data_IF_583615214873
#
_entry.id   IF_583615214873
#
_cell.length_a   1.000
_cell.length_b   1.000
_cell.length_c   1.000
_cell.angle_alpha   90.00
_cell.angle_beta   90.00
_cell.angle_gamma   90.00
#
_symmetry.space_group_name_H-M   'P 1'
#
loop_
_entity.id
_entity.type
_entity.pdbx_description
1 polymer ?
#
# COMPACT_ATOMS: atom_id res chain seq x y z
N UNK A 1 7.16 1.64 -16.79
CA UNK A 1 6.33 2.30 -15.56
C UNK A 1 5.61 1.81 -14.63
N UNK A 2 5.83 0.77 -13.77
CA UNK A 2 4.88 0.30 -12.71
C UNK A 2 3.71 1.01 -12.42
N UNK A 3 2.96 0.57 -12.13
CA UNK A 3 1.23 0.58 -11.59
C UNK A 3 1.72 1.80 -10.10
N UNK A 4 1.46 3.18 -9.58
CA UNK A 4 1.69 3.92 -8.76
C UNK A 4 -0.10 5.12 -8.46
N UNK A 5 -0.43 5.04 -7.44
CA UNK A 5 -1.59 5.73 -7.13
C UNK A 5 -1.09 6.72 -5.99
N UNK A 6 -1.77 7.53 -5.80
CA UNK A 6 -1.45 8.50 -5.02
C UNK A 6 -2.56 7.77 -3.54
N UNK A 7 -2.29 7.59 -2.56
CA UNK A 7 -2.62 7.04 -1.48
C UNK A 7 -2.72 8.15 -0.26
N UNK A 8 -3.93 8.03 0.56
CA UNK A 8 -3.68 8.66 1.60
C UNK A 8 -4.06 7.78 2.60
N UNK A 9 -3.13 8.17 3.68
CA UNK A 9 -3.42 6.98 4.73
C UNK A 9 -3.06 7.40 5.89
N UNK A 10 -3.94 6.72 6.91
CA UNK A 10 -4.44 7.60 8.24
C UNK A 10 -4.44 6.09 9.69
N UNK A 11 -3.94 6.39 10.55
CA UNK A 11 -3.99 5.10 11.58
C UNK A 11 -5.66 5.84 12.22
N UNK A 12 -6.39 5.06 12.57
CA UNK A 12 -7.31 5.35 13.63
C UNK A 12 -7.17 5.56 14.87
N UNK A 13 -7.62 6.62 15.05
CA UNK A 13 -7.43 7.17 16.57
C UNK A 13 -5.82 8.51 16.28
N UNK A 14 -5.63 8.50 15.38
CA UNK A 14 -4.05 9.36 15.14
C UNK A 14 -4.61 10.64 14.72
N UNK A 15 -3.79 11.45 14.74
CA UNK A 15 -4.38 13.06 14.20
C UNK A 15 -3.21 13.36 12.88
N UNK A 16 -2.30 12.11 13.23
CA UNK A 16 -1.70 12.48 11.39
C UNK A 16 -2.37 11.47 10.39
N UNK A 17 -2.74 12.35 9.07
CA UNK A 17 -2.67 11.44 8.07
C UNK A 17 -1.43 11.96 6.99
N UNK A 18 -1.15 11.50 6.00
CA UNK A 18 -0.07 11.24 4.94
C UNK A 18 -0.56 10.86 3.58
N UNK A 19 0.06 11.50 2.71
CA UNK A 19 -0.65 11.38 1.20
C UNK A 19 0.88 11.26 0.89
N UNK A 20 0.72 10.13 -0.03
CA UNK A 20 2.50 9.56 -0.72
C UNK A 20 1.77 8.81 -1.97
N UNK A 21 2.48 8.63 -3.34
CA UNK A 21 2.73 7.42 -3.90
C UNK A 21 2.41 6.04 -3.29
N UNK A 22 1.77 5.27 -3.31
CA UNK A 22 2.09 3.55 -3.26
C UNK A 22 1.59 3.19 -4.79
N UNK A 23 2.75 1.87 -4.55
CA UNK A 23 3.10 1.14 -5.52
C UNK A 23 2.33 0.06 -5.72
N UNK A 24 1.72 -0.38 -6.87
CA UNK A 24 0.46 -1.60 -6.82
C UNK A 24 1.03 -3.10 -7.07
N UNK A 25 1.18 -4.08 -6.10
CA UNK A 25 1.81 -4.88 -6.44
C UNK A 25 0.49 -6.21 -6.65
N UNK A 26 0.43 -6.91 -7.38
CA UNK A 26 -0.54 -7.81 -7.21
C UNK A 26 0.15 -9.06 -7.05
N UNK A 27 1.49 -9.64 -6.90
CA UNK A 27 2.04 -10.59 -6.76
C UNK A 27 2.70 -10.62 -5.06
N UNK A 28 1.85 -9.19 -4.54
CA UNK A 28 2.50 -9.47 -3.27
C UNK A 28 0.83 -9.95 -2.20
N UNK A 29 0.96 -11.31 -1.92
CA UNK A 29 -0.19 -11.75 -1.42
C UNK A 29 -0.18 -12.21 0.12
N UNK A 30 -0.28 -11.97 1.06
CA UNK A 30 -0.61 -12.59 2.03
C UNK A 30 -2.19 -12.60 2.99
N UNK A 31 -2.69 -13.84 2.68
CA UNK A 31 -4.00 -14.31 2.88
C UNK A 31 -4.70 -13.49 2.42
N UNK A 32 -6.10 -13.69 2.65
CA UNK A 32 -7.35 -13.22 2.16
C UNK A 32 -7.44 -11.73 3.05
N UNK A 33 -6.47 -10.61 2.80
CA UNK A 33 -6.59 -9.56 3.54
C UNK A 33 -5.99 -8.65 2.83
N UNK A 34 -6.42 -7.13 3.09
CA UNK A 34 -5.96 -5.94 2.48
C UNK A 34 -4.56 -5.50 3.31
N UNK A 35 -3.96 -5.13 2.81
CA UNK A 35 -2.17 -5.01 3.14
C UNK A 35 -1.69 -4.14 2.50
N UNK A 36 -0.92 -2.90 3.53
CA UNK A 36 0.14 -2.08 3.05
C UNK A 36 1.09 -2.52 3.66
N UNK A 37 2.41 -2.10 2.96
CA UNK A 37 3.59 -2.04 3.40
C UNK A 37 3.83 -0.84 3.61
N UNK A 38 4.40 -0.20 4.63
CA UNK A 38 5.11 1.23 5.20
C UNK A 38 6.50 1.12 4.79
N UNK A 39 7.44 2.20 4.50
CA UNK A 39 8.25 2.41 4.40
C UNK A 39 8.81 2.84 6.26
N UNK A 40 10.02 3.22 6.75
CA UNK A 40 10.23 3.49 8.26
C UNK A 40 9.76 4.69 8.83
N UNK A 41 9.81 5.98 7.40
CA UNK A 41 9.75 7.26 7.89
C UNK A 41 7.91 7.10 8.01
N UNK A 42 7.23 6.67 6.94
CA UNK A 42 6.03 6.85 7.14
C UNK A 42 5.34 6.23 8.41
N UNK A 43 6.09 5.27 8.49
CA UNK A 43 5.46 4.31 10.04
C UNK A 43 5.65 4.66 11.14
N UNK A 44 6.77 6.02 10.98
CA UNK A 44 7.13 6.61 12.02
C UNK A 44 5.83 7.95 12.69
N UNK A 45 5.57 8.18 11.42
CA UNK A 45 5.00 9.92 10.89
C UNK A 45 3.23 8.90 11.80
N UNK A 46 2.73 7.81 11.25
CA UNK A 46 1.65 7.16 11.73
C UNK A 46 1.69 7.11 13.12
N UNK A 47 2.62 6.90 13.51
CA UNK A 47 2.97 6.86 15.43
C UNK A 47 3.17 5.32 15.72
N UNK A 48 3.52 4.38 14.53
CA UNK A 48 3.98 2.97 15.11
C UNK A 48 5.33 2.99 15.33
N UNK A 49 5.72 2.28 16.31
CA UNK A 49 6.83 1.72 17.19
C UNK A 49 7.06 0.77 16.57
N UNK A 50 8.27 0.81 15.44
CA UNK A 50 8.77 -0.53 14.65
C UNK A 50 9.55 -1.36 15.70
N UNK A 51 10.09 -1.03 16.55
CA UNK A 51 10.79 -1.77 17.28
C UNK A 51 10.16 -2.65 18.31
N UNK A 52 8.96 -2.32 18.88
CA UNK A 52 7.83 -2.96 19.17
C UNK A 52 7.06 -3.72 18.84
N UNK A 53 7.17 -3.73 17.12
CA UNK A 53 6.23 -4.64 16.20
C UNK A 53 6.03 -6.31 16.39
N UNK A 54 5.54 -6.74 16.42
CA UNK A 54 5.66 -8.22 16.35
C UNK A 54 5.94 -9.19 14.48
N UNK A 55 6.45 -10.01 14.67
CA UNK A 55 7.17 -10.47 13.56
C UNK A 55 5.93 -11.25 12.81
N UNK A 56 5.24 -11.45 11.61
CA UNK A 56 4.78 -12.10 11.07
C UNK A 56 5.11 -14.01 10.56
N UNK A 57 4.74 -14.75 11.26
CA UNK A 57 5.50 -16.09 11.34
C UNK A 57 5.04 -16.56 9.87
N UNK A 58 5.60 -17.55 9.12
CA UNK A 58 4.94 -18.35 8.09
C UNK A 58 5.03 -17.59 6.76
N UNK A 59 5.55 -16.47 6.68
CA UNK A 59 5.35 -15.65 5.17
C UNK A 59 6.69 -15.85 4.80
N UNK A 60 6.37 -16.73 3.46
CA UNK A 60 7.66 -16.87 2.31
C UNK A 60 7.03 -16.06 0.91
N UNK A 61 8.46 -15.74 0.25
CA UNK A 61 8.68 -15.51 -0.90
C UNK A 61 7.98 -16.37 -1.83
N UNK A 62 8.02 -15.77 -3.33
CA UNK A 62 7.46 -16.66 -4.45
C UNK A 62 8.47 -17.94 -4.83
N UNK A 63 10.06 -17.81 -4.02
CA UNK A 63 10.64 -18.58 -4.28
C UNK A 63 10.86 -19.57 -3.23
N UNK A 64 9.55 -19.68 -1.66
CA UNK A 64 9.40 -19.94 -0.57
C UNK A 64 10.76 -19.74 0.70
N UNK A 65 11.34 -18.75 0.40
CA UNK A 65 12.34 -18.26 0.89
C UNK A 65 11.62 -17.35 2.39
N UNK A 66 12.05 -16.92 3.55
CA UNK A 66 11.79 -16.39 4.62
C UNK A 66 11.44 -15.38 4.10
N UNK A 67 10.31 -14.59 4.30
CA UNK A 67 10.41 -13.16 3.87
C UNK A 67 9.68 -12.63 5.40
N UNK A 68 10.97 -11.68 6.29
CA UNK A 68 10.71 -10.97 7.54
C UNK A 68 9.91 -9.68 7.39
N UNK A 69 8.88 -9.98 8.03
CA UNK A 69 7.84 -9.03 7.58
C UNK A 69 6.90 -8.61 9.59
N UNK A 70 7.02 -7.09 9.97
CA UNK A 70 6.44 -7.30 11.35
C UNK A 70 5.20 -6.18 11.11
N UNK A 71 4.84 -6.58 11.32
CA UNK A 71 2.77 -6.20 11.61
C UNK A 71 2.97 -5.20 12.56
N UNK A 72 2.69 -3.67 12.26
CA UNK A 72 2.27 -2.31 12.79
C UNK A 72 1.25 -2.06 13.36
N UNK A 73 0.52 -2.65 12.65
CA UNK A 73 -1.37 -2.51 13.13
C UNK A 73 -2.29 -2.34 11.89
N UNK A 74 -3.39 -1.64 12.31
CA UNK A 74 -3.87 -1.22 11.21
C UNK A 74 -4.70 0.15 11.21
N UNK A 75 -4.23 0.22 9.40
CA UNK A 75 -4.70 1.41 9.28
C UNK A 75 -5.76 1.71 8.10
N UNK A 76 -5.77 3.14 7.92
CA UNK A 76 -7.23 3.17 6.94
C UNK A 76 -6.33 3.91 5.47
N UNK A 77 -6.96 3.36 4.64
CA UNK A 77 -6.40 3.72 2.87
C UNK A 77 -7.02 4.22 1.97
N UNK A 78 -6.80 5.37 1.39
CA UNK A 78 -8.10 6.07 0.30
C UNK A 78 -7.12 6.17 -1.28
N UNK A 79 -7.59 5.67 -2.09
CA UNK A 79 -6.85 6.38 -3.31
C UNK A 79 -7.55 7.66 -3.75
N UNK A 80 -6.96 8.69 -4.20
CA UNK A 80 -6.90 9.82 -4.36
C UNK A 80 -6.71 10.42 -5.30
N UNK A 81 -7.68 11.15 -6.34
CA UNK A 81 -7.41 11.89 -7.60
C UNK A 81 -8.38 12.86 -7.46
N UNK A 82 -7.86 14.32 -8.26
CA UNK A 82 -8.47 15.12 -8.45
C UNK A 82 -9.54 15.37 -8.85
N UNK A 83 -10.54 14.36 -9.31
CA UNK A 83 -11.50 14.23 -9.87
C UNK A 83 -12.16 12.64 -9.26
N UNK A 84 -11.93 12.01 -8.29
CA UNK A 84 -12.17 11.03 -7.59
C UNK A 84 -11.22 10.76 -6.55
N UNK A 85 -11.89 10.36 -5.29
CA UNK A 85 -11.56 9.60 -4.45
C UNK A 85 -12.39 7.86 -4.28
N UNK A 86 -11.10 6.92 -3.58
CA UNK A 86 -12.01 6.03 -3.13
C UNK A 86 -12.50 5.90 -2.08
N UNK A 87 -13.35 5.23 -1.25
CA UNK A 87 -13.90 4.69 0.31
C UNK A 87 -12.80 4.75 0.86
N UNK A 88 -12.19 4.50 2.25
CA UNK A 88 -11.58 4.75 3.25
C UNK A 88 -11.69 3.18 3.34
N UNK A 89 -10.55 2.50 3.27
CA UNK A 89 -10.25 0.69 3.38
C UNK A 89 -9.48 0.54 4.39
N UNK A 90 -9.91 -0.12 5.52
CA UNK A 90 -8.92 -0.82 6.31
C UNK A 90 -8.01 -1.84 6.14
N UNK A 91 -6.56 -1.81 6.11
CA UNK A 91 -5.64 -2.74 6.12
C UNK A 91 -4.48 -2.97 7.43
N UNK A 92 -4.09 -3.95 6.75
CA UNK A 92 -3.38 -4.20 8.02
C UNK A 92 -1.71 -3.75 7.22
N UNK A 93 -1.04 -2.80 8.21
CA UNK A 93 0.06 -2.49 8.08
C UNK A 93 1.08 -3.17 8.35
N UNK A 94 2.26 -2.86 7.41
CA UNK A 94 3.38 -4.15 7.51
C UNK A 94 4.57 -3.33 7.50
N UNK A 95 5.75 -3.79 7.96
CA UNK A 95 7.53 -3.06 7.53
C UNK A 95 7.92 -4.41 7.33
N UNK A 96 8.78 -4.06 5.72
CA UNK A 96 10.01 -5.30 5.75
C UNK A 96 11.06 -4.41 5.10
N UNK A 97 11.42 -3.40 5.83
CA UNK A 97 12.90 -2.73 5.67
C UNK A 97 13.06 -1.73 3.88
N UNK A 98 11.91 -1.90 3.50
CA UNK A 98 11.75 -1.31 2.04
C UNK A 98 11.08 0.09 1.78
N UNK A 99 11.41 0.72 1.30
CA UNK A 99 11.74 2.35 0.76
C UNK A 99 10.37 3.00 0.58
N UNK A 100 9.49 2.03 -0.43
CA UNK A 100 8.17 2.52 -1.12
C UNK A 100 7.18 1.95 -0.33
N UNK A 101 5.98 2.59 0.10
CA UNK A 101 4.42 2.29 -0.07
C UNK A 101 4.44 1.14 -1.17
N UNK A 102 3.96 -0.04 -0.71
CA UNK A 102 3.00 -1.44 -1.68
C UNK A 102 1.53 -1.76 -1.34
N UNK A 103 1.13 -1.72 -1.89
CA UNK A 103 -0.24 -2.30 -1.93
C UNK A 103 -0.05 -3.76 -2.56
N UNK A 104 -0.88 -4.34 -1.51
CA UNK A 104 -1.22 -6.27 -2.35
C UNK A 104 -2.49 -6.15 -3.07
N UNK A 105 -1.99 -7.05 -3.45
CA UNK A 105 -3.78 -7.53 -4.34
C UNK A 105 -5.00 -7.18 -3.74
N UNK A 106 -5.62 -7.52 -2.78
CA UNK A 106 -6.78 -7.31 -1.41
C UNK A 106 -7.22 -5.72 -1.67
N UNK A 107 -5.86 -5.13 -0.84
CA UNK A 107 -5.88 -3.80 -1.32
C UNK A 107 -6.10 -2.98 -2.20
N UNK A 108 -5.70 -3.54 -3.22
CA UNK A 108 -5.89 -2.84 -4.22
C UNK A 108 -6.93 -3.17 -5.04
N UNK A 109 -7.88 -4.32 -4.93
CA UNK A 109 -9.07 -4.77 -5.39
C UNK A 109 -10.44 -3.37 -4.47
N UNK A 110 -10.01 -3.69 -3.64
CA UNK A 110 -11.00 -2.92 -2.33
C UNK A 110 -10.86 -1.45 -2.48
N UNK A 111 -9.88 -0.63 -3.01
CA UNK A 111 -9.45 0.42 -3.60
C UNK A 111 -9.91 1.02 -4.90
N UNK A 112 -10.72 0.01 -5.29
CA UNK A 112 -11.11 0.34 -6.56
C UNK A 112 -10.40 0.09 -7.72
N UNK A 113 -8.89 0.32 -7.47
CA UNK A 113 -8.11 0.12 -8.48
C UNK A 113 -8.37 -0.80 -10.09
N UNK A 114 -8.42 -0.69 -11.00
CA UNK A 114 -8.09 -1.49 -12.34
C UNK A 114 -7.07 -1.73 -13.06
N UNK A 115 -5.79 -2.29 -12.27
CA UNK A 115 -4.80 -2.05 -13.83
C UNK A 115 -4.70 -2.86 -14.95
N UNK A 116 -4.49 -1.84 -16.03
CA UNK A 116 -4.79 -2.05 -17.56
C UNK A 116 -3.92 -2.43 -18.38
N UNK A 117 -2.72 -1.38 -17.94
CA UNK A 117 -1.22 -2.02 -18.76
C UNK A 117 -0.32 -1.47 -17.93
N UNK A 118 0.46 -2.74 -16.59
CA UNK A 118 1.41 -2.37 -15.66
C UNK A 118 2.24 -1.93 -15.91
N UNK A 119 2.75 -2.11 -16.90
CA UNK A 119 4.41 -2.09 -17.70
C UNK A 119 4.44 -0.44 -18.11
N UNK A 120 3.11 -0.15 -18.21
CA UNK A 120 3.08 1.37 -19.31
C UNK A 120 2.36 2.37 -18.03
N UNK A 121 2.45 1.62 -17.04
CA UNK A 121 1.64 2.62 -15.77
C UNK A 121 0.06 3.22 -16.16
N UNK A 122 -0.47 2.15 -16.64
CA UNK A 122 -1.57 2.76 -16.91
C UNK A 122 -2.94 1.41 -15.97
N UNK A 123 -3.61 2.38 -15.18
CA UNK A 123 -5.12 1.71 -14.42
C UNK A 123 -6.19 3.00 -14.22
N UNK A 124 -7.16 2.00 -14.41
CA UNK A 124 -8.76 2.98 -13.86
C UNK A 124 -9.29 2.80 -12.45
N UNK A 125 -9.86 3.29 -12.34
CA UNK A 125 -10.97 3.34 -11.12
C UNK A 125 -12.01 2.34 -11.74
N UNK A 126 -12.65 1.08 -10.55
CA UNK A 126 -13.79 0.35 -11.28
C UNK A 126 -14.76 0.96 -11.67
N UNK A 127 -15.44 0.57 -13.11
CA UNK A 127 -16.67 1.28 -13.62
C UNK A 127 -16.19 2.40 -14.83
N UNK A 128 -14.84 2.97 -14.65
CA UNK A 128 -14.18 4.04 -15.29
C UNK A 128 -14.00 3.72 -16.57
N UNK A 129 -14.44 4.70 -17.85
CA UNK A 129 -13.55 4.14 -19.48
C UNK A 129 -12.32 4.87 -19.15
N UNK A 130 -12.02 5.64 -18.75
CA UNK A 130 -10.85 6.39 -18.81
C UNK A 130 -9.55 6.15 -18.14
N UNK A 131 -8.19 6.02 -19.02
CA UNK A 131 -7.12 5.43 -18.63
C UNK A 131 -6.69 6.54 -17.80
N UNK A 132 -5.90 6.34 -16.40
CA UNK A 132 -5.23 7.12 -15.56
C UNK A 132 -3.33 6.61 -16.02
N UNK A 133 -2.48 7.71 -15.89
CA UNK A 133 -1.58 7.42 -15.63
C UNK A 133 -0.96 7.59 -14.16
N UNK A 134 0.02 6.36 -14.06
CA UNK A 134 0.58 6.45 -12.54
C UNK A 134 0.76 7.52 -12.20
N UNK A 135 1.07 7.81 -11.00
CA UNK A 135 1.61 8.71 -9.66
C UNK A 135 3.15 8.70 -9.79
N UNK A 136 3.92 9.86 -9.56
CA UNK A 136 5.46 10.10 -9.62
C UNK A 136 5.72 8.93 -8.96
N UNK A 137 6.99 8.06 -8.87
CA UNK A 137 7.35 7.15 -7.85
C UNK A 137 7.65 7.83 -6.61
N UNK A 138 7.41 7.13 -5.59
CA UNK A 138 8.35 8.05 -3.87
C UNK A 138 8.71 6.76 -3.65
N UNK A 139 10.22 7.05 -2.75
CA UNK A 139 11.23 6.52 -2.31
C UNK A 139 10.90 7.35 -0.76
N UNK A 140 11.16 6.85 0.58
CA UNK A 140 11.45 7.15 1.32
C UNK A 140 12.56 6.26 2.38
N UNK A 141 13.83 7.06 2.14
CA UNK A 141 14.51 6.44 2.89
C UNK A 141 14.74 6.18 4.30
N UNK A 142 15.71 5.98 4.55
CA UNK A 142 16.12 5.44 6.05
C UNK A 142 15.88 6.92 6.97
#
# INVERSE_FOLDING_TARGET
>A
MPIWIRARIRRPNYEREIETSAKVNTGFTIGPSPIIRLPRILAKELGFDIEKAEPLQGITDAAGRPLPMLRLGVVEVMAVEPDRQSQWIRAIAVYTGASSVLLNDYLTEALEIEPTMPGSGFWRFRGETRLRRSAKPEYHGE
#
